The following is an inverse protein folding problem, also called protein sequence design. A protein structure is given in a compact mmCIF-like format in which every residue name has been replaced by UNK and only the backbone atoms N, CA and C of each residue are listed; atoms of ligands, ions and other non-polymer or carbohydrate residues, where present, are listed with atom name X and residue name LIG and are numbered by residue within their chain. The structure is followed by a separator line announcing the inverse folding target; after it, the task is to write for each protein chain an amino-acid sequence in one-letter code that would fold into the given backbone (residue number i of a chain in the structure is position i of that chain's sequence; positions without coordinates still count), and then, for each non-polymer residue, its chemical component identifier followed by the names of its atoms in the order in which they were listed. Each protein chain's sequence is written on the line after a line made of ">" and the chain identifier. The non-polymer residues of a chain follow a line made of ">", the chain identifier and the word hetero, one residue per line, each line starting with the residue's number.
data_IF_309108673120
#
_entry.id   IF_309108673120
#
_cell.length_a   1.000
_cell.length_b   1.000
_cell.length_c   1.000
_cell.angle_alpha   90.00
_cell.angle_beta   90.00
_cell.angle_gamma   90.00
#
_symmetry.space_group_name_H-M   'P 1'
#
loop_
_entity.id
_entity.type
_entity.pdbx_description
1 polymer ?
#
# COMPACT_ATOMS: atom_id res chain seq x y z
N UNK A 1 -9.13 21.05 16.71
CA UNK A 1 -8.77 21.08 15.19
C UNK A 1 -8.29 20.25 15.04
N UNK A 2 -8.32 18.79 14.03
CA UNK A 2 -7.15 17.81 14.01
C UNK A 2 -6.46 18.15 13.00
N UNK A 3 -5.13 18.23 12.58
CA UNK A 3 -4.50 18.68 11.52
C UNK A 3 -3.63 17.10 10.64
N UNK A 4 -4.58 16.82 9.82
CA UNK A 4 -4.14 15.50 9.03
C UNK A 4 -3.56 15.84 7.67
N UNK A 5 -1.98 15.71 7.14
CA UNK A 5 -1.63 15.97 6.13
C UNK A 5 -1.11 14.47 5.80
N UNK A 6 -1.03 14.65 4.49
CA UNK A 6 -0.49 13.50 2.96
C UNK A 6 0.76 12.81 4.07
N UNK A 7 0.50 11.72 4.19
CA UNK A 7 1.30 10.76 4.96
C UNK A 7 1.80 9.54 3.76
N UNK A 8 3.04 9.48 4.89
CA UNK A 8 4.45 8.19 3.57
C UNK A 8 3.28 7.06 3.15
N UNK A 9 2.69 6.60 4.65
CA UNK A 9 1.83 5.15 4.67
C UNK A 9 0.62 5.66 5.03
N UNK A 10 -0.32 4.29 5.28
CA UNK A 10 -1.65 4.20 5.65
C UNK A 10 -0.86 3.81 7.66
N UNK A 11 0.45 3.31 7.83
CA UNK A 11 0.80 2.90 8.75
C UNK A 11 0.88 4.26 10.06
N UNK A 12 1.25 5.08 9.47
CA UNK A 12 1.62 6.48 9.80
C UNK A 12 0.40 7.36 10.83
N UNK A 13 -0.93 7.26 10.01
CA UNK A 13 -2.56 7.75 10.25
C UNK A 13 -1.83 7.49 12.06
N UNK A 14 -2.29 6.83 12.25
CA UNK A 14 -2.43 5.83 13.98
C UNK A 14 -1.20 7.04 14.97
N UNK A 15 -0.09 6.81 14.36
CA UNK A 15 0.93 7.86 14.99
C UNK A 15 0.82 9.66 15.33
N UNK A 16 0.34 9.90 14.00
CA UNK A 16 -0.08 10.81 13.72
C UNK A 16 -1.58 11.74 14.50
N UNK A 17 -2.39 10.89 14.54
CA UNK A 17 -3.63 11.10 15.62
C UNK A 17 -2.90 10.71 17.14
N UNK A 18 -2.13 10.13 17.49
CA UNK A 18 -1.88 10.47 18.74
C UNK A 18 -1.00 11.66 19.16
N UNK A 19 -0.44 12.39 18.58
CA UNK A 19 0.85 13.16 18.60
C UNK A 19 -0.27 14.33 18.60
N UNK A 20 -1.69 14.47 17.89
CA UNK A 20 -2.83 15.61 18.31
C UNK A 20 -3.14 15.55 19.20
N UNK A 21 -3.28 14.38 20.30
CA UNK A 21 -3.46 14.21 21.69
C UNK A 21 -5.34 13.72 21.30
N UNK A 22 -5.89 12.92 19.96
CA UNK A 22 -6.87 12.82 19.81
C UNK A 22 -8.00 11.58 20.83
N UNK A 23 -6.75 10.79 21.17
CA UNK A 23 -7.06 9.73 21.89
C UNK A 23 -7.36 10.29 23.68
N UNK A 24 -6.82 11.03 24.28
CA UNK A 24 -6.70 11.88 25.08
C UNK A 24 -8.44 12.66 25.04
N UNK A 25 -8.24 13.16 23.96
CA UNK A 25 -9.78 13.92 23.92
C UNK A 25 -11.03 13.02 24.26
N UNK A 26 -11.08 11.73 23.56
CA UNK A 26 -11.65 10.71 23.46
C UNK A 26 -12.51 10.46 24.80
N UNK A 27 -11.07 9.78 25.59
CA UNK A 27 -11.40 9.52 27.16
C UNK A 27 -12.13 10.52 27.82
N UNK A 28 -11.58 11.78 27.88
CA UNK A 28 -12.54 12.61 28.43
C UNK A 28 -13.88 12.68 28.20
N UNK A 29 -14.35 12.82 26.80
CA UNK A 29 -15.63 13.66 26.12
C UNK A 29 -16.60 12.22 26.35
N UNK A 30 -15.88 10.73 26.40
CA UNK A 30 -16.69 9.56 26.43
C UNK A 30 -16.50 8.78 27.67
N UNK A 31 -16.07 9.75 29.04
CA UNK A 31 -15.72 8.64 30.21
C UNK A 31 -15.12 7.44 30.06
N UNK A 32 -14.36 7.29 29.12
CA UNK A 32 -13.75 5.67 28.78
C UNK A 32 -13.10 4.91 29.48
N UNK A 33 -12.82 4.30 30.37
CA UNK A 33 -11.98 3.36 31.18
C UNK A 33 -10.97 2.74 30.17
N UNK A 34 -10.30 3.80 30.06
CA UNK A 34 -8.80 2.92 28.97
C UNK A 34 -7.76 3.92 29.63
N UNK A 35 -6.53 2.76 30.20
CA UNK A 35 -5.71 2.92 30.71
C UNK A 35 -4.50 3.43 29.94
N UNK A 36 -3.74 4.45 30.20
CA UNK A 36 -2.74 4.98 29.83
C UNK A 36 -1.96 4.70 28.91
N UNK A 37 -1.86 3.25 28.83
CA UNK A 37 -0.78 2.34 27.86
C UNK A 37 -1.04 1.28 26.87
N UNK A 38 -1.36 1.99 25.88
CA UNK A 38 -1.24 1.71 24.46
C UNK A 38 -0.24 1.70 24.35
N UNK A 39 1.22 1.99 24.84
CA UNK A 39 2.40 1.98 24.06
C UNK A 39 2.93 0.82 23.19
N UNK A 40 2.40 -0.40 23.82
CA UNK A 40 3.32 -1.58 23.06
C UNK A 40 2.10 -1.68 21.93
N UNK A 41 1.06 -1.50 21.95
CA UNK A 41 0.44 -1.57 20.27
C UNK A 41 0.79 -0.51 19.62
N UNK A 42 1.23 0.56 20.27
CA UNK A 42 1.55 1.78 19.44
C UNK A 42 3.17 1.91 19.12
N UNK A 43 3.91 1.34 19.46
CA UNK A 43 5.32 0.71 19.47
C UNK A 43 5.67 0.05 18.34
N UNK A 44 4.36 -1.08 17.83
CA UNK A 44 4.10 -1.93 16.85
C UNK A 44 3.92 -1.14 15.33
N UNK A 45 2.50 -0.31 15.39
CA UNK A 45 2.29 0.56 14.87
C UNK A 45 3.93 1.43 14.27
N UNK A 46 4.46 1.82 15.11
CA UNK A 46 5.96 2.67 15.21
C UNK A 46 6.84 2.03 14.24
N UNK A 47 6.65 0.99 14.74
CA UNK A 47 7.75 0.11 14.15
C UNK A 47 7.50 -0.54 12.44
N UNK A 48 6.17 -1.04 12.22
CA UNK A 48 5.98 -0.92 11.08
C UNK A 48 6.05 0.47 9.91
N UNK A 49 5.84 1.63 10.50
CA UNK A 49 6.39 3.01 10.02
C UNK A 49 7.16 2.81 9.63
N UNK A 50 8.09 3.30 10.46
CA UNK A 50 9.33 2.95 10.59
C UNK A 50 10.07 1.98 9.84
N UNK A 51 9.64 1.16 9.80
CA UNK A 51 10.08 -0.12 8.16
C UNK A 51 10.09 0.12 7.28
N UNK A 52 8.40 0.63 6.78
CA UNK A 52 8.12 1.11 5.33
C UNK A 52 8.90 1.81 4.74
N UNK A 53 9.64 3.07 5.69
CA UNK A 53 10.03 4.43 5.26
C UNK A 53 11.60 3.74 4.78
N UNK A 54 11.92 2.28 5.48
CA UNK A 54 13.56 1.85 5.49
C UNK A 54 13.69 1.16 4.24
N UNK A 55 12.73 1.07 3.59
CA UNK A 55 12.30 -0.15 2.50
C UNK A 55 13.86 0.24 1.19
N UNK A 56 14.94 -0.64 1.26
CA UNK A 56 15.85 -0.62 0.40
C UNK A 56 15.88 -1.25 -1.19
N UNK A 57 15.39 -2.42 -0.91
CA UNK A 57 15.21 -3.52 -1.85
C UNK A 57 13.92 -3.64 -2.26
N UNK A 58 13.65 -3.93 -3.59
CA UNK A 58 12.42 -3.61 -4.41
C UNK A 58 11.88 -4.94 -4.79
N UNK A 59 10.46 -5.08 -4.73
CA UNK A 59 9.73 -6.44 -4.95
C UNK A 59 9.25 -5.86 -6.37
N UNK A 60 9.52 -6.49 -7.68
CA UNK A 60 7.99 -5.86 -8.71
C UNK A 60 7.33 -7.05 -8.48
N UNK A 61 5.86 -6.89 -9.00
CA UNK A 61 4.94 -7.95 -9.50
C UNK A 61 4.10 -7.31 -10.62
N UNK A 62 3.79 -8.07 -11.44
CA UNK A 62 3.73 -8.05 -12.25
C UNK A 62 1.96 -8.15 -12.15
N UNK A 63 0.71 -7.46 -12.27
CA UNK A 63 -0.68 -7.97 -11.72
C UNK A 63 -1.12 -7.42 -13.26
N UNK A 64 -1.74 -8.61 -13.98
CA UNK A 64 -2.67 -8.88 -15.24
C UNK A 64 -4.14 -8.76 -14.65
N UNK A 65 -4.82 -7.92 -15.23
CA UNK A 65 -5.91 -7.58 -15.24
C UNK A 65 -6.72 -7.01 -16.03
N UNK A 66 -8.01 -6.65 -15.91
CA UNK A 66 -9.26 -5.94 -16.95
C UNK A 66 -9.29 -4.27 -16.41
N UNK A 67 -9.14 -4.18 -15.26
CA UNK A 67 -9.70 -2.36 -14.20
C UNK A 67 -7.99 -2.00 -14.03
N UNK A 68 -7.18 -2.27 -14.76
CA UNK A 68 -6.22 -1.66 -14.44
C UNK A 68 -5.66 0.25 -14.26
N UNK A 69 -6.92 0.34 -15.15
CA UNK A 69 -6.83 2.02 -15.19
C UNK A 69 -7.53 2.66 -13.58
N UNK A 70 -8.33 1.84 -13.05
CA UNK A 70 -9.03 2.02 -11.52
C UNK A 70 -8.62 0.76 -10.49
N UNK A 71 -7.84 1.95 -9.94
CA UNK A 71 -6.36 1.76 -8.36
C UNK A 71 -7.36 0.98 -7.64
N UNK A 72 -8.53 1.46 -7.82
CA UNK A 72 -9.44 0.59 -6.16
C UNK A 72 -9.67 -0.65 -6.85
N UNK A 73 -10.32 -1.32 -8.07
CA UNK A 73 -10.72 -2.57 -8.16
C UNK A 73 -9.88 -3.61 -7.85
N UNK A 74 -8.28 -3.12 -7.27
CA UNK A 74 -7.16 -4.11 -6.90
C UNK A 74 -6.97 -3.39 -5.28
N UNK A 75 -7.40 -2.98 -4.43
CA UNK A 75 -6.80 -2.66 -3.47
C UNK A 75 -6.76 -3.28 -2.29
N UNK A 76 -7.40 -4.31 -2.24
CA UNK A 76 -7.55 -5.29 -1.27
C UNK A 76 -6.15 -6.37 -1.90
N UNK A 77 -6.02 -6.26 -2.92
CA UNK A 77 -5.20 -7.15 -2.93
C UNK A 77 -3.68 -6.18 -3.37
N UNK A 78 -3.27 -5.44 -3.20
CA UNK A 78 -2.41 -4.89 -3.49
C UNK A 78 -1.84 -4.42 -1.74
N UNK A 79 -2.57 -4.06 -1.28
CA UNK A 79 -2.73 -4.05 0.44
C UNK A 79 -2.06 -5.78 0.77
N UNK A 80 -2.75 -6.83 0.27
CA UNK A 80 -2.69 -7.60 1.11
C UNK A 80 -0.59 -8.23 0.74
N UNK A 81 -0.25 -7.86 -0.59
CA UNK A 81 1.23 -7.62 -1.21
C UNK A 81 1.91 -6.75 -0.42
N UNK A 82 1.56 -5.59 -0.19
CA UNK A 82 2.40 -4.70 0.54
C UNK A 82 2.83 -5.28 1.46
N UNK A 83 1.70 -5.69 2.43
CA UNK A 83 2.00 -6.62 3.64
C UNK A 83 2.91 -7.14 3.66
N UNK A 84 2.75 -8.23 2.97
CA UNK A 84 4.02 -9.38 2.60
C UNK A 84 5.17 -8.73 2.38
N UNK A 85 5.33 -8.14 1.87
CA UNK A 85 6.71 -6.85 0.82
C UNK A 85 6.58 -6.43 2.13
N UNK A 86 6.25 -5.83 3.69
CA UNK A 86 7.17 -5.11 4.39
C UNK A 86 7.22 -6.74 5.22
N UNK A 87 6.96 -7.15 5.31
CA UNK A 87 7.25 -8.62 6.38
C UNK A 87 8.74 -9.16 5.73
N UNK A 88 8.97 -9.19 4.27
CA UNK A 88 10.18 -9.30 3.46
C UNK A 88 11.32 -8.30 3.78
N UNK A 89 10.96 -7.15 4.14
CA UNK A 89 11.68 -5.43 4.41
C UNK A 89 11.67 -4.92 2.92
N UNK A 90 11.00 -6.18 1.53
CA UNK A 90 11.05 -5.13 -0.10
C UNK A 90 9.95 -3.98 -0.38
N UNK A 91 10.17 -3.07 -0.62
CA UNK A 91 9.63 -2.50 -1.33
C UNK A 91 8.75 -2.97 -2.54
N UNK A 92 7.11 -3.44 -2.38
CA UNK A 92 6.18 -3.51 -3.44
C UNK A 92 6.56 -2.39 -4.69
N UNK A 93 6.90 -3.01 -6.10
CA UNK A 93 6.76 -2.11 -7.09
C UNK A 93 5.29 -2.97 -8.09
N UNK A 94 4.33 -2.71 -8.39
CA UNK A 94 3.26 -3.41 -9.07
C UNK A 94 3.45 -2.70 -10.79
N UNK A 95 3.96 -3.54 -11.56
CA UNK A 95 3.93 -3.33 -13.08
C UNK A 95 1.97 -3.89 -13.50
N UNK A 96 0.91 -2.91 -13.56
CA UNK A 96 -0.17 -2.45 -14.16
C UNK A 96 0.04 -3.35 -15.58
N UNK A 97 -0.59 -4.59 -16.14
CA UNK A 97 -1.14 -4.95 -17.46
C UNK A 97 -2.00 -5.28 -17.75
N UNK A 98 -3.17 -4.64 -18.60
CA UNK A 98 -4.22 -4.83 -19.26
C UNK A 98 -4.41 -6.20 -19.50
N UNK A 99 -5.31 -7.08 -19.06
CA UNK A 99 -5.45 -8.31 -19.95
C UNK A 99 -5.66 -8.00 -21.47
N UNK A 100 -6.65 -7.38 -21.86
CA UNK A 100 -6.44 -7.38 -23.21
C UNK A 100 -5.53 -7.09 -24.13
N UNK A 101 -4.39 -6.52 -23.58
CA UNK A 101 -3.34 -6.09 -24.10
C UNK A 101 -2.41 -7.71 -24.51
N UNK A 102 -2.84 -8.54 -23.84
CA UNK A 102 -1.85 -9.95 -23.92
C UNK A 102 -2.62 -10.90 -25.09
N UNK A 103 -3.85 -10.47 -25.72
CA UNK A 103 -4.63 -11.11 -26.67
C UNK A 103 -3.95 -11.01 -28.09
N UNK A 104 -4.36 -12.03 -29.09
CA UNK A 104 -4.05 -11.99 -30.13
C UNK A 104 -4.09 -11.16 -31.11
N UNK A 105 -5.73 -10.71 -30.79
CA UNK A 105 -6.09 -9.81 -31.14
C UNK A 105 -5.34 -8.21 -31.74
N UNK A 106 -5.13 -8.34 -30.02
CA UNK A 106 -3.84 -6.85 -29.59
C UNK A 106 -2.82 -6.85 -30.09
N UNK A 107 -2.27 -8.35 -30.83
CA UNK A 107 -1.00 -8.17 -31.69
C UNK A 107 -1.51 -7.50 -33.11
N UNK A 108 -2.58 -8.38 -33.51
CA UNK A 108 -2.95 -7.57 -35.02
C UNK A 108 -3.19 -6.16 -34.80
N UNK A 109 -3.92 -5.69 -34.30
CA UNK A 109 -4.57 -4.16 -34.12
C UNK A 109 -3.81 -3.16 -33.72
N UNK A 110 -3.10 -3.21 -32.30
CA UNK A 110 -1.99 -2.43 -31.79
C UNK A 110 -0.63 -3.08 -31.12
N UNK A 111 0.25 -3.51 -31.81
CA UNK A 111 1.37 -4.28 -31.80
C UNK A 111 2.21 -3.69 -30.73
N UNK A 112 2.66 -2.38 -30.52
CA UNK A 112 2.98 -1.72 -29.56
C UNK A 112 2.55 -2.06 -28.33
N UNK A 113 1.19 -1.93 -28.24
CA UNK A 113 0.90 -1.94 -26.62
C UNK A 113 0.73 -3.68 -26.37
N UNK A 114 0.78 -4.58 -27.06
CA UNK A 114 0.74 -5.58 -26.71
C UNK A 114 2.68 -5.85 -26.52
N UNK A 115 3.90 -5.54 -27.24
CA UNK A 115 4.94 -5.73 -27.09
C UNK A 115 5.36 -5.12 -25.28
N UNK A 116 4.50 -3.93 -25.36
CA UNK A 116 5.19 -3.03 -24.12
C UNK A 116 4.62 -3.87 -23.03
N UNK A 117 3.11 -5.00 -22.84
CA UNK A 117 2.66 -5.26 -21.69
C UNK A 117 3.19 -6.99 -21.87
N UNK A 118 3.45 -7.29 -22.58
CA UNK A 118 5.05 -8.69 -22.84
C UNK A 118 5.67 -8.39 -21.89
N UNK A 119 6.42 -7.21 -22.48
CA UNK A 119 8.03 -6.53 -21.45
C UNK A 119 7.62 -6.54 -20.56
N UNK A 120 6.72 -5.58 -19.93
CA UNK A 120 6.29 -5.27 -18.31
C UNK A 120 6.08 -6.56 -17.70
N UNK A 121 5.60 -7.72 -18.33
CA UNK A 121 5.49 -8.82 -17.78
C UNK A 121 7.17 -9.89 -17.12
N UNK A 122 7.90 -9.86 -18.88
CA UNK A 122 8.60 -10.59 -18.38
C UNK A 122 9.86 -9.82 -17.44
N UNK A 123 9.85 -8.40 -17.41
CA UNK A 123 11.01 -8.04 -16.05
C UNK A 123 10.61 -7.81 -14.69
N UNK A 124 9.42 -8.45 -14.85
CA UNK A 124 8.98 -8.59 -12.78
C UNK A 124 10.03 -9.42 -12.29
N UNK A 125 10.37 -8.85 -11.45
CA UNK A 125 11.58 -9.87 -10.36
C UNK A 125 11.21 -9.41 -9.16
#
# INVERSE_FOLDING_TARGET
>A
VICVHDVSSIYRVPLLLEEQGVVDYFRHRLNLPIEKQPQRMLMKWKEMADRYDRLLETCSIALVGKYTKFSDSYASVIKALEHSALAINHKLEIKYIDSANLEPVTLQEEPVRYHEAWQRLCSAE
#
